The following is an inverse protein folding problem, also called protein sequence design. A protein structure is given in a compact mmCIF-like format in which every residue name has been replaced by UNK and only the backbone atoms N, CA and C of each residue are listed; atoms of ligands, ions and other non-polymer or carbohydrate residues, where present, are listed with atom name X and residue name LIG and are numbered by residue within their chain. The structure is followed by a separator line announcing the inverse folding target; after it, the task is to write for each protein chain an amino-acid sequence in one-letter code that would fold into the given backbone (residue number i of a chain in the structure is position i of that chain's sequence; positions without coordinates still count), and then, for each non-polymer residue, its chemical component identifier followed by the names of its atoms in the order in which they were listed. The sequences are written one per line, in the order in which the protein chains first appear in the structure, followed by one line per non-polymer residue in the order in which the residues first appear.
data_IF_070227896161
#
_entry.id   IF_070227896161
#
_cell.length_a   1.000
_cell.length_b   1.000
_cell.length_c   1.000
_cell.angle_alpha   90.00
_cell.angle_beta   90.00
_cell.angle_gamma   90.00
#
_symmetry.space_group_name_H-M   'P 1'
#
loop_
_entity.id
_entity.type
_entity.pdbx_description
1 polymer ?
#
# COMPACT_ATOMS: atom_id res chain seq x y z
N UNK A 1 -34.11 12.90 23.80
CA UNK A 1 -33.67 12.06 22.73
C UNK A 1 -32.43 12.59 21.78
N UNK A 2 -30.98 12.51 22.01
CA UNK A 2 -30.17 12.98 21.59
C UNK A 2 -28.97 12.72 22.00
N UNK A 3 -27.96 11.30 21.44
CA UNK A 3 -26.65 11.38 22.00
C UNK A 3 -26.12 10.45 20.65
N UNK A 4 -25.50 11.00 19.79
CA UNK A 4 -25.30 10.28 18.77
C UNK A 4 -23.58 11.37 17.74
N UNK A 5 -22.68 12.27 18.15
CA UNK A 5 -22.11 12.79 17.73
C UNK A 5 -20.46 11.62 18.30
N UNK A 6 -20.68 11.07 19.13
CA UNK A 6 -19.37 10.13 19.64
C UNK A 6 -18.96 9.21 18.82
N UNK A 7 -20.75 8.19 18.26
CA UNK A 7 -20.40 7.12 17.32
C UNK A 7 -20.38 7.45 16.35
N UNK A 8 -20.77 8.59 15.58
CA UNK A 8 -19.93 9.23 14.22
C UNK A 8 -18.52 9.38 13.64
N UNK A 9 -18.18 10.17 14.83
CA UNK A 9 -16.89 10.48 15.43
C UNK A 9 -15.70 9.12 15.18
N UNK A 10 -16.57 8.36 16.16
CA UNK A 10 -15.42 6.77 16.10
C UNK A 10 -15.47 6.25 14.83
N UNK A 11 -16.98 6.20 14.35
CA UNK A 11 -17.00 5.70 13.14
C UNK A 11 -15.88 5.82 11.73
N UNK A 12 -16.16 6.92 11.84
CA UNK A 12 -15.34 7.86 11.08
C UNK A 12 -13.68 7.61 10.82
N UNK A 13 -12.92 7.75 12.55
CA UNK A 13 -12.08 7.09 12.76
C UNK A 13 -11.73 5.66 11.68
N UNK A 14 -12.57 4.54 12.55
CA UNK A 14 -12.72 3.39 12.09
C UNK A 14 -12.41 3.51 10.61
N UNK A 15 -12.88 3.46 9.75
CA UNK A 15 -13.39 4.22 8.33
C UNK A 15 -11.82 4.53 8.06
N UNK A 16 -11.17 5.42 8.38
CA UNK A 16 -9.65 6.18 8.02
C UNK A 16 -8.71 5.11 8.08
N UNK A 17 -9.10 3.96 9.04
CA UNK A 17 -7.98 3.10 9.09
C UNK A 17 -8.30 2.14 8.46
N UNK A 18 -9.29 1.52 8.36
CA UNK A 18 -9.36 0.83 7.53
C UNK A 18 -9.45 1.21 6.21
N UNK A 19 -9.44 2.00 5.54
CA UNK A 19 -9.17 2.62 4.07
C UNK A 19 -7.59 2.74 3.85
N UNK A 20 -7.07 3.39 4.88
CA UNK A 20 -5.32 3.02 5.22
C UNK A 20 -5.02 1.83 5.16
N UNK A 21 -5.42 0.93 5.11
CA UNK A 21 -4.86 -0.41 5.68
C UNK A 21 -5.29 -1.15 4.34
N UNK A 22 -6.85 -1.11 3.20
CA UNK A 22 -6.72 -1.54 2.56
C UNK A 22 -5.65 -0.80 1.04
N UNK A 23 -5.39 0.29 1.17
CA UNK A 23 -4.75 0.91 0.76
C UNK A 23 -3.24 0.49 0.79
N UNK A 24 -2.89 0.32 2.16
CA UNK A 24 -1.66 -0.15 2.29
C UNK A 24 -1.28 -2.26 1.73
N UNK A 25 -2.26 -2.30 2.04
CA UNK A 25 -1.69 -4.02 1.56
C UNK A 25 -1.86 -3.60 0.02
N UNK A 26 -2.60 -3.01 -0.75
CA UNK A 26 -3.08 -2.86 -1.98
C UNK A 26 -1.83 -2.36 -2.80
N UNK A 27 -0.70 -1.89 -1.66
CA UNK A 27 0.57 -1.52 -2.15
C UNK A 27 1.60 -2.03 -2.08
N UNK A 28 1.52 -2.95 -0.77
CA UNK A 28 3.07 -3.95 -0.86
C UNK A 28 2.72 -5.12 -1.57
N UNK A 29 1.44 -5.38 -1.43
CA UNK A 29 0.84 -7.25 -2.50
C UNK A 29 1.21 -6.63 -4.02
N UNK A 30 0.78 -5.74 -4.21
CA UNK A 30 0.50 -5.54 -5.50
C UNK A 30 1.01 -4.13 -6.53
N UNK A 31 1.57 -3.56 -5.75
CA UNK A 31 2.13 -2.05 -6.29
C UNK A 31 3.37 -1.66 -6.40
N UNK A 32 3.86 -2.32 -5.50
CA UNK A 32 5.41 -2.38 -5.36
C UNK A 32 6.33 -3.46 -5.72
N UNK A 33 5.61 -4.74 -6.28
CA UNK A 33 5.71 -5.53 -6.97
C UNK A 33 5.95 -5.86 -8.67
N UNK A 34 5.13 -4.55 -9.19
CA UNK A 34 4.83 -4.31 -10.38
C UNK A 34 5.54 -3.00 -10.77
N UNK A 35 5.42 -2.28 -9.81
CA UNK A 35 6.47 -0.89 -10.40
C UNK A 35 7.74 -0.82 -10.55
N UNK A 36 8.42 -0.09 -11.30
CA UNK A 36 9.58 -0.04 -12.03
C UNK A 36 10.64 1.29 -11.40
N UNK A 37 11.59 0.68 -9.84
CA UNK A 37 12.31 1.42 -9.54
C UNK A 37 13.36 2.25 -10.26
N UNK A 38 13.71 3.74 -10.51
CA UNK A 38 14.42 4.16 -11.23
C UNK A 38 15.92 3.62 -10.35
N UNK A 39 16.43 3.66 -8.84
CA UNK A 39 17.35 2.59 -8.34
C UNK A 39 17.15 0.94 -8.79
N UNK A 40 16.62 0.71 -9.80
CA UNK A 40 16.55 -0.72 -10.48
C UNK A 40 17.20 -0.56 -11.22
N UNK A 41 17.52 0.49 -11.91
CA UNK A 41 17.73 0.81 -13.79
C UNK A 41 15.99 0.75 -14.10
N UNK A 42 15.43 1.16 -14.19
CA UNK A 42 13.61 0.94 -14.18
C UNK A 42 13.50 -0.49 -14.67
N UNK A 43 13.91 -1.11 -13.73
CA UNK A 43 13.65 -2.43 -13.50
C UNK A 43 12.09 -3.00 -12.83
N UNK A 44 11.23 -4.08 -12.50
CA UNK A 44 10.46 -4.43 -11.64
C UNK A 44 11.23 -5.29 -10.31
N UNK A 45 10.95 -5.34 -9.31
CA UNK A 45 11.68 -5.91 -8.21
C UNK A 45 12.46 -7.64 -8.65
N UNK A 46 11.25 -8.42 -9.78
CA UNK A 46 11.74 -9.53 -9.69
C UNK A 46 12.02 -9.53 -11.08
N UNK A 47 11.91 -8.78 -12.43
CA UNK A 47 13.61 -8.81 -13.17
C UNK A 47 14.94 -8.21 -12.97
N UNK A 48 14.75 -7.42 -11.67
CA UNK A 48 15.98 -7.37 -11.06
C UNK A 48 16.44 -8.57 -10.49
N UNK A 49 15.85 -8.94 -9.66
CA UNK A 49 15.74 -10.78 -9.34
C UNK A 49 16.83 -11.75 -9.89
N UNK A 50 15.80 -11.65 -11.43
CA UNK A 50 16.19 -12.02 -12.31
C UNK A 50 17.03 -11.84 -13.60
N UNK A 51 17.90 -10.65 -13.54
CA UNK A 51 18.82 -10.17 -13.95
C UNK A 51 20.11 -10.71 -13.37
N UNK A 52 21.16 -11.86 -14.25
CA UNK A 52 22.34 -11.98 -14.15
C UNK A 52 23.26 -11.40 -13.23
N UNK A 53 23.64 -11.32 -12.04
CA UNK A 53 24.68 -10.28 -11.70
C UNK A 53 25.71 -10.54 -12.48
N UNK A 54 26.55 -9.99 -13.21
CA UNK A 54 27.51 -10.21 -14.69
C UNK A 54 28.77 -9.83 -13.57
N UNK A 55 29.62 -11.26 -13.48
CA UNK A 55 30.63 -10.74 -12.42
C UNK A 55 31.72 -10.50 -13.54
#
# INVERSE_FOLDING_TARGET
MMRLPALSIIAMRIMASELANAIFEYLEIWHNRQRRHSSLGMLTPIQFENTPTVA
#
